data_IF_784362374978
#
_entry.id   IF_784362374978
#
_cell.length_a   1.000
_cell.length_b   1.000
_cell.length_c   1.000
_cell.angle_alpha   90.00
_cell.angle_beta   90.00
_cell.angle_gamma   90.00
#
_symmetry.space_group_name_H-M   'P 1'
#
loop_
_entity.id
_entity.type
_entity.pdbx_description
1 polymer ?
#
# COMPACT_ATOMS: atom_id res chain seq x y z
N UNK A 1 -3.65 13.48 -35.02
CA UNK A 1 -3.59 13.66 -33.46
C UNK A 1 -4.54 14.68 -33.31
N UNK A 2 -5.83 13.68 -32.74
CA UNK A 2 -7.15 14.47 -32.31
C UNK A 2 -7.41 14.33 -31.23
N UNK A 3 -7.22 15.69 -30.47
CA UNK A 3 -7.46 16.57 -29.11
C UNK A 3 -9.04 16.55 -28.98
N UNK A 4 -9.23 16.04 -28.09
CA UNK A 4 -10.45 15.48 -27.15
C UNK A 4 -10.19 16.63 -26.49
N UNK A 5 -10.99 18.09 -27.35
CA UNK A 5 -11.67 19.15 -26.72
C UNK A 5 -13.21 18.85 -26.25
N UNK A 6 -13.80 18.32 -25.18
CA UNK A 6 -15.15 18.53 -24.51
C UNK A 6 -15.18 20.14 -24.25
N UNK A 7 -16.75 20.47 -24.73
CA UNK A 7 -16.40 22.39 -24.78
C UNK A 7 -17.21 22.02 -22.94
N UNK A 8 -16.09 22.39 -22.48
CA UNK A 8 -16.39 22.53 -20.71
C UNK A 8 -17.14 23.66 -20.20
N UNK A 9 -18.57 23.93 -20.59
CA UNK A 9 -18.93 25.02 -19.65
C UNK A 9 -18.56 25.07 -18.09
N UNK A 10 -17.98 25.66 -17.76
CA UNK A 10 -17.39 26.23 -16.63
C UNK A 10 -18.05 27.05 -15.49
N UNK A 11 -18.94 27.81 -16.51
CA UNK A 11 -19.93 29.12 -15.82
C UNK A 11 -21.27 28.63 -15.81
N UNK A 12 -21.83 27.72 -16.60
CA UNK A 12 -23.17 27.07 -16.38
C UNK A 12 -24.10 26.74 -15.00
N UNK A 13 -25.26 26.58 -14.71
CA UNK A 13 -25.44 26.40 -13.61
C UNK A 13 -24.75 24.87 -13.04
N UNK A 14 -23.69 24.56 -12.35
CA UNK A 14 -23.46 23.21 -12.15
C UNK A 14 -23.79 23.16 -10.74
N UNK A 15 -24.80 21.67 -10.25
CA UNK A 15 -25.08 21.82 -9.37
C UNK A 15 -24.57 21.56 -8.40
N UNK A 16 -24.60 22.96 -7.52
CA UNK A 16 -24.22 23.14 -6.09
C UNK A 16 -23.88 21.76 -5.58
N UNK A 17 -21.95 21.94 -6.12
CA UNK A 17 -21.47 20.47 -5.97
C UNK A 17 -22.17 19.62 -5.15
N UNK A 18 -22.13 18.23 -6.35
CA UNK A 18 -22.09 17.01 -5.57
C UNK A 18 -21.03 16.56 -5.21
N UNK A 19 -20.95 16.39 -3.87
CA UNK A 19 -20.27 16.14 -3.23
C UNK A 19 -20.36 14.72 -3.34
N UNK A 20 -19.70 13.93 -3.97
CA UNK A 20 -20.08 12.50 -3.82
C UNK A 20 -20.40 11.90 -2.60
N UNK A 21 -21.47 11.33 -1.65
CA UNK A 21 -21.39 10.90 -0.23
C UNK A 21 -19.97 10.07 -0.36
N UNK A 22 -19.36 10.18 0.35
CA UNK A 22 -17.92 9.25 1.03
C UNK A 22 -18.37 7.77 0.75
N UNK A 23 -18.06 6.73 -0.21
CA UNK A 23 -18.95 5.68 -0.76
C UNK A 23 -19.88 4.92 -1.64
N UNK A 24 -20.33 6.29 -2.73
CA UNK A 24 -21.43 6.41 -3.63
C UNK A 24 -20.42 5.84 -5.32
N UNK A 25 -18.89 6.44 -5.17
CA UNK A 25 -17.97 6.11 -6.09
C UNK A 25 -16.37 5.69 -5.16
N UNK A 26 -16.98 5.75 -3.68
CA UNK A 26 -15.98 5.42 -3.14
C UNK A 26 -14.98 4.04 -3.35
N UNK A 27 -13.81 4.08 -3.10
CA UNK A 27 -13.33 2.81 -3.66
C UNK A 27 -13.40 1.64 -2.75
N UNK A 28 -14.08 0.97 -3.08
CA UNK A 28 -15.17 -0.25 -2.21
C UNK A 28 -13.45 -1.44 -2.27
N UNK A 29 -12.41 -1.64 -3.14
CA UNK A 29 -11.43 -2.51 -3.00
C UNK A 29 -10.18 -2.02 -2.28
N UNK A 30 -10.09 -0.25 -1.96
CA UNK A 30 -9.04 0.07 -1.43
C UNK A 30 -9.03 0.06 0.15
N UNK A 31 -7.89 -0.76 0.62
CA UNK A 31 -7.82 -0.22 2.00
C UNK A 31 -7.92 0.56 2.96
N UNK A 32 -8.14 0.87 3.86
CA UNK A 32 -8.41 1.73 4.69
C UNK A 32 -6.94 2.28 5.09
N UNK A 33 -6.87 3.87 5.53
CA UNK A 33 -5.57 4.20 6.16
C UNK A 33 -4.63 2.93 7.10
N UNK A 34 -5.90 2.82 8.10
CA UNK A 34 -5.25 2.05 9.28
C UNK A 34 -4.62 0.74 8.55
N UNK A 35 -5.09 0.01 7.67
CA UNK A 35 -4.67 -1.25 7.20
C UNK A 35 -3.37 -1.10 6.11
N UNK A 36 -3.22 0.14 5.26
CA UNK A 36 -2.19 0.43 5.21
C UNK A 36 -0.64 0.43 6.13
N UNK A 37 -1.62 1.24 7.13
CA UNK A 37 0.34 1.27 8.01
C UNK A 37 0.16 0.08 8.74
N UNK A 38 -0.74 -0.92 9.18
CA UNK A 38 -0.76 -2.14 10.03
C UNK A 38 0.36 -3.21 9.03
N UNK A 39 -0.24 -2.86 7.30
CA UNK A 39 0.52 -3.98 6.71
C UNK A 39 2.37 -3.54 6.11
N UNK A 40 2.36 -1.70 6.46
CA UNK A 40 3.75 -1.58 6.32
C UNK A 40 4.61 -2.06 7.69
N UNK A 41 3.91 -1.71 9.04
CA UNK A 41 4.71 -2.08 9.97
C UNK A 41 4.51 -4.04 9.82
N UNK A 42 3.81 -4.68 9.36
CA UNK A 42 3.98 -5.98 9.29
C UNK A 42 5.29 -6.44 8.20
N UNK A 43 4.96 -5.89 7.42
CA UNK A 43 6.15 -6.21 5.79
C UNK A 43 7.36 -6.09 6.67
N UNK A 44 7.69 -5.12 7.25
CA UNK A 44 9.08 -4.39 7.77
C UNK A 44 9.31 -5.52 9.07
N UNK A 45 8.56 -6.06 9.62
CA UNK A 45 8.75 -6.96 10.88
C UNK A 45 9.01 -8.07 10.60
N UNK A 46 8.35 -9.27 9.60
CA UNK A 46 8.65 -9.57 8.67
C UNK A 46 9.58 -10.39 8.03
N UNK A 47 10.04 -9.16 7.47
CA UNK A 47 11.25 -8.98 6.94
C UNK A 47 12.71 -8.75 7.67
N UNK A 48 12.77 -8.77 8.87
CA UNK A 48 13.67 -8.47 9.96
C UNK A 48 14.18 -9.54 10.71
N UNK A 49 12.74 -10.11 11.27
CA UNK A 49 12.61 -11.23 11.66
C UNK A 49 13.06 -12.73 10.73
N UNK A 50 13.02 -12.43 9.50
CA UNK A 50 13.37 -13.65 8.80
C UNK A 50 14.73 -13.15 8.14
N UNK A 51 15.72 -12.45 8.03
CA UNK A 51 17.13 -12.01 7.67
C UNK A 51 17.59 -12.23 9.14
N UNK A 52 17.22 -11.88 10.55
CA UNK A 52 17.13 -12.57 11.50
C UNK A 52 17.59 -14.09 11.72
N UNK A 53 16.51 -14.76 11.33
CA UNK A 53 16.46 -16.18 11.15
C UNK A 53 17.29 -16.65 10.18
N UNK A 54 17.11 -16.42 9.37
CA UNK A 54 18.62 -16.91 8.07
C UNK A 54 19.91 -16.94 8.98
N UNK A 55 20.25 -15.78 8.72
CA UNK A 55 21.56 -15.41 9.62
C UNK A 55 22.09 -15.88 11.13
N UNK A 56 21.02 -16.14 11.87
CA UNK A 56 20.81 -17.28 13.21
C UNK A 56 21.41 -19.01 12.32
N UNK A 57 20.24 -19.08 11.57
CA UNK A 57 20.89 -20.59 10.83
C UNK A 57 22.05 -20.81 10.52
N UNK A 58 22.39 -19.47 9.54
CA UNK A 58 23.53 -19.84 9.04
C UNK A 58 25.13 -20.07 10.26
N UNK A 59 24.53 -18.62 11.11
CA UNK A 59 25.96 -18.95 12.09
C UNK A 59 25.96 -20.29 13.06
N UNK A 60 24.65 -20.82 13.06
CA UNK A 60 24.78 -21.86 14.25
C UNK A 60 25.34 -22.89 13.19
N UNK A 61 24.89 -22.98 11.76
CA UNK A 61 25.26 -24.10 10.96
C UNK A 61 26.73 -24.38 11.09
N UNK A 62 27.65 -22.98 10.32
CA UNK A 62 28.83 -22.67 10.59
C UNK A 62 29.45 -22.85 11.85
N UNK A 63 28.94 -22.94 12.79
CA UNK A 63 29.62 -23.12 14.57
C UNK A 63 29.87 -25.00 14.45
N UNK A 64 28.87 -25.48 14.08
CA UNK A 64 28.58 -26.70 13.82
C UNK A 64 29.49 -27.72 13.02
N UNK A 65 29.89 -26.95 12.16
CA UNK A 65 30.82 -27.11 11.44
C UNK A 65 32.14 -27.48 11.35
N UNK A 66 32.44 -25.97 11.75
CA UNK A 66 33.95 -25.60 12.63
C UNK A 66 34.00 -26.31 13.96
N UNK A 67 33.10 -27.17 14.45
CA UNK A 67 33.37 -28.18 15.81
C UNK A 67 32.98 -27.57 16.46
N UNK A 68 32.39 -26.12 16.90
CA UNK A 68 32.39 -25.79 18.24
C UNK A 68 33.37 -25.72 19.04
#
# INVERSE_FOLDING_TARGET
>A
MATFSSDLDLTGDAPVRVRPRLGEWGPSLVPTTSRKKRLRVLAVTALVVGVAAVTALITVFYRAVQGG
#
